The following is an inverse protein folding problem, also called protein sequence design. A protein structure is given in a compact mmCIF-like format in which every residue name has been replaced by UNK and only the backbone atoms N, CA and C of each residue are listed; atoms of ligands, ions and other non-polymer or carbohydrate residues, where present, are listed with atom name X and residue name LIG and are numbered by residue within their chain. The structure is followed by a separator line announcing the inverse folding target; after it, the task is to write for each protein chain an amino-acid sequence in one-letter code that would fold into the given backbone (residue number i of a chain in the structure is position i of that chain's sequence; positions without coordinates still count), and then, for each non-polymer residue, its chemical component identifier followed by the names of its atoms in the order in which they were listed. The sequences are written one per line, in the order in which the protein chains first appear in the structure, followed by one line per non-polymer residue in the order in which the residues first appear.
data_IF_652359838177
#
_entry.id   IF_652359838177
#
_cell.length_a   1.000
_cell.length_b   1.000
_cell.length_c   1.000
_cell.angle_alpha   90.00
_cell.angle_beta   90.00
_cell.angle_gamma   90.00
#
_symmetry.space_group_name_H-M   'P 1'
#
loop_
_entity.id
_entity.type
_entity.pdbx_description
1 polymer ?
#
# COMPACT_ATOMS: atom_id res chain seq x y z
N UNK A 1 17.79 -68.96 33.22
CA UNK A 1 16.80 -67.68 32.74
C UNK A 1 17.01 -66.79 32.12
N UNK A 2 17.00 -66.95 31.05
CA UNK A 2 16.75 -65.81 29.91
C UNK A 2 16.04 -65.12 29.94
N UNK A 3 16.07 -63.79 30.03
CA UNK A 3 14.91 -62.78 29.27
C UNK A 3 15.92 -61.91 28.73
N UNK A 4 15.57 -61.89 27.57
CA UNK A 4 16.12 -60.56 26.01
C UNK A 4 15.67 -59.84 26.36
N UNK A 5 16.23 -58.38 26.29
CA UNK A 5 15.67 -56.87 26.26
C UNK A 5 16.35 -56.88 24.61
N UNK A 6 15.64 -57.09 23.80
CA UNK A 6 14.93 -56.59 22.59
C UNK A 6 14.84 -55.04 22.41
N UNK A 7 15.72 -54.63 21.53
CA UNK A 7 15.48 -53.10 21.46
C UNK A 7 14.26 -52.32 20.96
N UNK A 8 14.04 -50.65 21.49
CA UNK A 8 13.07 -50.26 20.39
C UNK A 8 14.12 -48.99 20.15
N UNK A 9 14.89 -48.42 18.94
CA UNK A 9 15.03 -47.63 18.22
C UNK A 9 13.84 -46.86 17.64
N UNK A 10 13.66 -45.62 18.57
CA UNK A 10 12.91 -44.57 18.05
C UNK A 10 13.28 -43.88 16.56
N UNK A 11 13.16 -44.21 15.79
CA UNK A 11 13.97 -43.62 14.37
C UNK A 11 13.23 -41.85 14.36
N UNK A 12 14.80 -41.10 14.56
CA UNK A 12 15.19 -40.10 14.55
C UNK A 12 14.37 -39.58 12.73
N UNK A 13 13.24 -39.40 12.93
CA UNK A 13 12.84 -39.10 10.96
C UNK A 13 13.66 -37.43 11.44
N UNK A 14 14.49 -37.28 10.31
CA UNK A 14 14.80 -36.24 9.53
C UNK A 14 13.50 -35.40 9.17
N UNK A 15 13.16 -34.29 9.78
CA UNK A 15 12.30 -33.55 8.97
C UNK A 15 13.12 -32.37 7.87
N UNK A 16 13.14 -33.28 6.94
CA UNK A 16 13.27 -31.83 5.97
C UNK A 16 13.05 -30.76 5.64
N UNK A 17 13.48 -29.21 6.16
CA UNK A 17 13.08 -28.27 5.62
C UNK A 17 12.86 -28.29 4.30
N UNK A 18 11.77 -28.22 4.05
CA UNK A 18 11.57 -27.70 2.54
C UNK A 18 11.09 -26.43 2.57
N UNK A 19 12.18 -25.66 2.11
CA UNK A 19 12.26 -24.34 2.36
C UNK A 19 12.64 -24.18 0.29
N UNK A 20 11.32 -24.11 -0.03
CA UNK A 20 10.83 -24.26 -1.10
C UNK A 20 10.65 -22.69 -1.59
N UNK A 21 11.68 -21.60 -1.76
CA UNK A 21 11.96 -20.39 -1.70
C UNK A 21 11.57 -20.69 -3.10
N UNK A 22 10.16 -20.34 -3.72
CA UNK A 22 10.10 -19.74 -5.02
C UNK A 22 10.63 -18.25 -4.90
N UNK A 23 11.66 -18.35 -5.59
CA UNK A 23 12.08 -17.07 -6.16
C UNK A 23 11.57 -16.40 -7.60
N UNK A 24 10.23 -16.34 -7.62
CA UNK A 24 9.92 -15.89 -8.66
C UNK A 24 10.79 -14.86 -9.49
N UNK A 25 11.40 -14.66 -10.60
CA UNK A 25 12.05 -13.52 -11.13
C UNK A 25 11.29 -12.92 -11.31
N UNK A 26 11.98 -11.70 -10.45
CA UNK A 26 12.18 -10.32 -11.10
C UNK A 26 12.34 -10.04 -12.13
N UNK A 27 11.48 -10.24 -13.39
CA UNK A 27 12.06 -9.84 -14.48
C UNK A 27 10.67 -9.79 -15.55
N UNK A 28 10.38 -8.59 -16.39
CA UNK A 28 11.03 -7.64 -16.96
C UNK A 28 10.22 -6.39 -17.08
N UNK A 29 9.66 -5.56 -16.25
CA UNK A 29 9.74 -4.33 -16.81
C UNK A 29 10.14 -3.41 -17.59
N UNK A 30 10.38 -4.13 -18.82
CA UNK A 30 11.00 -3.42 -19.82
C UNK A 30 10.45 -2.15 -20.44
N UNK A 31 10.92 -1.05 -20.63
CA UNK A 31 10.94 0.07 -20.94
C UNK A 31 10.12 0.24 -22.30
N UNK A 32 8.82 0.59 -22.48
CA UNK A 32 7.75 0.79 -23.69
C UNK A 32 8.34 2.68 -23.34
N UNK A 33 8.77 2.81 -24.96
CA UNK A 33 9.06 3.88 -25.82
C UNK A 33 7.78 4.54 -25.62
N UNK A 34 7.89 6.07 -25.24
CA UNK A 34 7.06 7.25 -25.24
C UNK A 34 5.90 7.37 -26.55
N UNK A 35 4.80 7.00 -26.41
CA UNK A 35 3.52 6.78 -27.18
C UNK A 35 2.40 7.63 -26.54
N UNK A 36 1.39 8.37 -26.56
CA UNK A 36 -0.18 8.41 -25.73
C UNK A 36 -0.26 8.27 -24.36
N UNK A 37 0.70 9.18 -23.60
CA UNK A 37 0.26 9.20 -21.98
C UNK A 37 -1.43 8.11 -21.61
N UNK A 38 -1.91 7.83 -22.76
CA UNK A 38 -3.70 7.37 -21.82
C UNK A 38 -3.19 5.64 -22.27
N UNK A 39 -2.39 5.34 -23.27
CA UNK A 39 -2.41 3.75 -23.57
C UNK A 39 -0.89 3.03 -22.70
N UNK A 40 -0.16 3.96 -21.97
CA UNK A 40 0.94 3.49 -21.27
C UNK A 40 0.42 2.93 -20.15
N UNK A 41 -0.89 4.36 -19.54
CA UNK A 41 -1.42 3.94 -17.93
C UNK A 41 -2.18 2.47 -18.39
N UNK A 42 -3.21 1.97 -19.26
CA UNK A 42 -3.93 1.26 -19.41
C UNK A 42 -3.31 -0.34 -18.71
N UNK A 43 -2.04 -0.16 -20.02
CA UNK A 43 -1.12 -1.65 -20.10
C UNK A 43 -0.35 -1.31 -18.23
N UNK A 44 -0.25 -0.49 -17.63
CA UNK A 44 0.01 -0.70 -16.28
C UNK A 44 -0.54 -0.79 -15.43
N UNK A 45 -1.86 -0.39 -15.32
CA UNK A 45 -2.97 -0.98 -14.70
C UNK A 45 -3.51 -2.20 -14.86
N UNK A 46 -3.62 -2.77 -15.82
CA UNK A 46 -3.60 -4.16 -16.00
C UNK A 46 -2.88 -4.80 -15.65
N UNK A 47 -1.72 -4.59 -15.90
CA UNK A 47 -0.50 -5.36 -15.39
C UNK A 47 -0.65 -5.44 -14.04
N UNK A 48 -1.06 -4.41 -13.41
CA UNK A 48 -0.80 -4.12 -11.89
C UNK A 48 -2.26 -5.29 -11.16
N UNK A 49 -3.24 -5.14 -11.86
CA UNK A 49 -4.33 -5.68 -11.29
C UNK A 49 -4.22 -7.12 -11.69
N UNK A 50 -3.45 -7.55 -12.87
CA UNK A 50 -3.15 -9.07 -12.84
C UNK A 50 -2.09 -9.35 -11.73
N UNK A 51 -1.24 -8.63 -11.62
CA UNK A 51 0.09 -8.89 -9.86
C UNK A 51 -0.50 -8.92 -9.11
N UNK A 52 -1.65 -7.70 -8.66
CA UNK A 52 -2.44 -7.93 -7.30
C UNK A 52 -3.31 -9.38 -7.28
N UNK A 53 -4.11 -9.99 -8.34
CA UNK A 53 -4.30 -11.59 -8.41
C UNK A 53 -3.75 -12.54 -7.90
N UNK A 54 -2.07 -12.24 -8.56
CA UNK A 54 -1.33 -13.51 -8.21
C UNK A 54 -0.70 -12.97 -6.34
N UNK A 55 -0.80 -11.57 -5.95
CA UNK A 55 -0.69 -11.58 -4.53
C UNK A 55 -1.26 -12.21 -3.75
N UNK A 56 -2.98 -11.82 -4.24
CA UNK A 56 -3.89 -12.41 -3.61
C UNK A 56 -4.12 -13.98 -3.21
N UNK A 57 -3.79 -14.82 -4.72
CA UNK A 57 -3.30 -15.72 -4.66
C UNK A 57 -2.17 -16.40 -3.46
N UNK A 58 -1.15 -15.92 -3.59
CA UNK A 58 -0.08 -16.27 -2.80
C UNK A 58 -0.29 -15.48 -1.10
N UNK A 59 -1.10 -14.64 -1.21
CA UNK A 59 -1.45 -14.27 0.83
C UNK A 59 -2.16 -15.51 1.05
N UNK A 60 -3.15 -15.74 0.49
CA UNK A 60 -4.24 -17.39 0.74
C UNK A 60 -3.24 -18.84 1.52
N UNK A 61 -2.50 -18.54 0.37
CA UNK A 61 -1.32 -19.78 0.41
C UNK A 61 -0.59 -19.09 1.78
N UNK A 62 -0.02 -18.44 1.98
CA UNK A 62 0.51 -17.75 3.80
C UNK A 62 -0.18 -17.93 4.58
N UNK A 63 -1.45 -17.54 4.44
CA UNK A 63 -2.36 -17.59 5.79
C UNK A 63 -2.71 -19.31 6.03
N UNK A 64 -2.55 -19.73 4.83
CA UNK A 64 -3.19 -21.21 5.21
C UNK A 64 -1.65 -21.78 6.25
N UNK A 65 -0.33 -21.65 5.18
CA UNK A 65 1.24 -21.35 6.28
C UNK A 65 1.27 -21.57 7.99
N UNK A 66 0.22 -20.19 7.93
CA UNK A 66 0.54 -19.17 9.49
C UNK A 66 -0.94 -20.01 10.49
N UNK A 67 -1.49 -21.07 9.57
CA UNK A 67 -2.67 -21.71 10.63
C UNK A 67 -1.84 -23.00 10.79
N UNK A 68 -1.63 -23.43 9.71
CA UNK A 68 -0.21 -24.61 10.15
C UNK A 68 0.64 -24.58 11.41
N UNK A 69 1.67 -23.53 11.29
CA UNK A 69 2.90 -23.11 12.04
C UNK A 69 1.97 -22.97 13.61
N UNK A 70 0.51 -21.84 13.22
CA UNK A 70 0.12 -22.04 14.96
C UNK A 70 -0.53 -23.14 15.43
N UNK A 71 -0.48 -23.93 14.76
CA UNK A 71 -1.76 -25.48 15.51
C UNK A 71 0.00 -26.14 15.78
N UNK A 72 0.66 -26.30 15.13
CA UNK A 72 2.18 -26.77 15.63
C UNK A 72 2.64 -26.37 16.60
N UNK A 73 2.73 -25.20 17.17
CA UNK A 73 3.33 -24.34 18.44
C UNK A 73 2.10 -24.85 19.48
N UNK A 74 0.76 -24.80 19.17
CA UNK A 74 -0.17 -25.07 20.23
C UNK A 74 0.12 -26.61 20.86
N UNK A 75 0.26 -27.67 20.08
CA UNK A 75 0.56 -28.77 20.06
C UNK A 75 2.12 -29.40 21.03
N UNK A 76 2.52 -28.26 20.32
CA UNK A 76 4.17 -28.42 21.21
C UNK A 76 4.41 -27.95 22.70
N UNK A 77 3.46 -26.78 22.79
CA UNK A 77 3.09 -26.25 24.06
C UNK A 77 2.94 -27.58 25.01
N UNK A 78 1.49 -27.97 24.68
CA UNK A 78 0.75 -28.91 25.11
C UNK A 78 1.60 -30.32 25.28
N UNK A 79 2.55 -30.48 24.40
CA UNK A 79 3.25 -31.67 24.55
C UNK A 79 4.60 -31.42 25.69
N UNK A 80 5.10 -30.15 25.47
CA UNK A 80 5.97 -29.81 26.41
C UNK A 80 5.62 -29.53 27.97
N UNK A 81 4.52 -29.36 28.15
CA UNK A 81 3.66 -29.02 29.42
C UNK A 81 3.59 -30.10 30.10
N UNK A 82 3.23 -31.32 29.25
CA UNK A 82 3.63 -32.60 29.92
C UNK A 82 5.09 -33.68 29.95
N UNK A 83 6.03 -33.07 29.26
CA UNK A 83 7.47 -33.23 29.58
C UNK A 83 7.45 -33.62 28.42
N UNK A 84 6.97 -33.95 27.20
CA UNK A 84 7.51 -34.52 25.87
C UNK A 84 7.94 -34.24 25.32
N UNK A 85 7.89 -33.43 25.01
CA UNK A 85 9.41 -32.34 23.73
C UNK A 85 10.35 -31.28 24.86
N UNK A 86 11.12 -31.47 24.33
CA UNK A 86 12.11 -30.09 24.81
C UNK A 86 11.63 -28.59 24.52
N UNK A 87 11.61 -28.18 25.19
CA UNK A 87 11.82 -26.16 25.53
C UNK A 87 12.04 -25.64 23.43
N UNK A 88 13.20 -26.46 23.13
CA UNK A 88 13.51 -25.82 22.11
C UNK A 88 12.54 -25.95 20.87
N UNK A 89 11.84 -27.09 20.90
CA UNK A 89 11.00 -27.13 20.42
C UNK A 89 9.65 -26.44 20.38
N UNK A 90 9.07 -25.81 21.09
CA UNK A 90 8.46 -24.76 20.92
C UNK A 90 9.15 -23.42 20.75
N UNK A 91 10.11 -23.52 21.04
CA UNK A 91 10.74 -22.17 20.33
C UNK A 91 11.29 -22.23 18.95
N UNK A 92 11.31 -23.49 18.30
CA UNK A 92 11.38 -23.67 17.02
C UNK A 92 10.19 -23.23 16.56
N UNK A 93 8.84 -23.94 16.73
CA UNK A 93 7.65 -23.43 16.18
C UNK A 93 7.42 -22.49 16.70
N UNK A 94 7.62 -21.32 17.67
CA UNK A 94 6.92 -20.27 17.80
C UNK A 94 8.19 -18.73 16.87
N UNK A 95 9.18 -19.60 16.62
CA UNK A 95 10.03 -18.60 15.57
C UNK A 95 9.58 -18.71 13.81
N UNK A 96 8.79 -20.35 13.75
CA UNK A 96 7.99 -20.18 12.48
C UNK A 96 6.94 -19.79 12.34
N UNK A 97 6.28 -19.54 13.55
CA UNK A 97 4.75 -18.49 13.17
C UNK A 97 5.22 -17.10 13.23
N UNK A 98 5.94 -16.47 13.78
CA UNK A 98 6.86 -15.32 13.81
C UNK A 98 7.13 -14.89 11.91
N UNK A 99 7.93 -16.33 11.59
CA UNK A 99 8.35 -15.94 10.33
C UNK A 99 7.32 -15.37 8.75
N UNK A 100 6.19 -17.13 9.37
CA UNK A 100 5.05 -16.90 8.48
C UNK A 100 3.98 -15.61 8.35
N UNK A 101 3.53 -14.63 10.22
CA UNK A 101 3.15 -13.59 10.20
C UNK A 101 3.77 -12.55 9.44
N UNK A 102 5.20 -12.48 9.03
CA UNK A 102 5.95 -11.54 8.31
C UNK A 102 5.79 -11.76 7.17
N UNK A 103 5.70 -13.11 6.30
CA UNK A 103 5.73 -13.36 5.38
C UNK A 103 4.19 -12.35 4.51
N UNK A 104 3.08 -13.10 5.58
CA UNK A 104 1.72 -12.29 5.40
C UNK A 104 1.70 -10.95 4.88
N UNK A 105 1.89 -10.60 6.12
CA UNK A 105 1.94 -8.92 6.69
C UNK A 105 3.09 -8.11 5.10
N UNK A 106 4.23 -9.16 4.97
CA UNK A 106 4.59 -8.16 3.88
C UNK A 106 3.81 -8.30 2.69
N UNK A 107 3.45 -9.47 2.29
CA UNK A 107 2.77 -9.72 1.02
C UNK A 107 1.05 -8.76 1.03
N UNK A 108 0.78 -8.76 2.28
CA UNK A 108 -0.72 -7.89 2.36
C UNK A 108 -0.32 -6.17 2.37
N UNK A 109 1.26 -5.45 2.37
CA UNK A 109 1.48 -4.34 2.18
C UNK A 109 1.66 -4.02 0.60
N UNK A 110 2.14 -5.24 0.15
CA UNK A 110 2.17 -5.11 -1.42
C UNK A 110 1.03 -5.00 -2.12
N UNK A 111 0.01 -6.00 -1.41
CA UNK A 111 -1.18 -5.59 -2.28
C UNK A 111 -1.76 -4.03 -2.13
N UNK A 112 -1.59 -3.71 -0.75
CA UNK A 112 -1.86 -2.33 -0.40
C UNK A 112 -1.35 -1.03 -1.38
N UNK A 113 -0.22 -1.57 -1.34
CA UNK A 113 0.74 -0.82 -2.81
C UNK A 113 0.31 -0.83 -3.87
N UNK A 114 -0.36 -1.71 -4.50
CA UNK A 114 -0.43 -1.98 -6.02
C UNK A 114 -2.17 -1.37 -6.00
N UNK A 115 -2.80 -1.47 -4.60
CA UNK A 115 -4.40 -0.54 -4.89
C UNK A 115 -3.90 1.17 -5.30
N UNK A 116 -2.95 0.98 -4.46
CA UNK A 116 -2.34 2.83 -4.08
C UNK A 116 -1.72 3.15 -5.73
N UNK A 117 -1.33 2.29 -6.63
CA UNK A 117 -0.99 2.26 -7.85
C UNK A 117 -1.55 3.17 -8.99
N UNK A 118 -3.18 1.80 -8.99
CA UNK A 118 -4.48 1.83 -9.68
C UNK A 118 -4.72 2.71 -9.75
N UNK A 119 -4.89 3.58 -8.23
CA UNK A 119 -5.12 4.67 -7.48
C UNK A 119 -4.62 5.79 -8.32
N UNK A 120 -3.48 6.49 -8.34
CA UNK A 120 -2.61 7.61 -9.06
C UNK A 120 -3.13 7.24 -10.47
N UNK A 121 -3.28 6.17 -11.46
CA UNK A 121 -3.74 5.98 -12.18
C UNK A 121 -4.77 6.47 -12.93
N UNK A 122 -6.37 5.59 -12.07
CA UNK A 122 -7.89 6.43 -12.83
C UNK A 122 -7.61 7.49 -12.18
N UNK A 123 -7.18 8.08 -11.26
CA UNK A 123 -7.20 9.68 -10.85
C UNK A 123 -6.31 10.59 -11.63
N UNK A 124 -5.44 9.89 -12.23
CA UNK A 124 -4.98 10.66 -13.13
C UNK A 124 -5.86 10.60 -14.63
N UNK A 125 -6.54 9.99 -14.60
CA UNK A 125 -7.99 9.51 -15.99
C UNK A 125 -8.80 10.89 -15.67
N UNK A 126 -9.70 10.32 -14.79
CA UNK A 126 -10.59 11.54 -14.02
C UNK A 126 -9.90 12.89 -14.52
N UNK A 127 -8.92 13.46 -13.86
CA UNK A 127 -8.24 14.27 -13.98
C UNK A 127 -8.28 15.24 -15.66
N UNK A 128 -7.46 13.84 -16.25
CA UNK A 128 -7.27 14.50 -17.57
C UNK A 128 -8.74 14.35 -18.30
N UNK A 129 -9.58 14.11 -18.06
CA UNK A 129 -10.77 14.24 -18.37
C UNK A 129 -11.22 15.23 -18.74
N UNK A 130 -11.44 16.39 -17.46
CA UNK A 130 -11.82 17.16 -17.30
C UNK A 130 -10.87 18.21 -18.45
N UNK A 131 -10.06 18.02 -19.12
CA UNK A 131 -9.16 18.64 -20.12
C UNK A 131 -8.40 19.37 -19.79
N UNK A 132 -7.25 20.65 -20.13
CA UNK A 132 -6.20 21.57 -19.96
C UNK A 132 -6.67 22.47 -19.35
N UNK A 133 -6.66 22.90 -18.54
CA UNK A 133 -7.08 24.19 -16.84
C UNK A 133 -6.25 25.27 -17.51
N UNK A 134 -6.75 26.66 -17.40
CA UNK A 134 -6.02 28.21 -17.64
C UNK A 134 -5.53 27.84 -15.40
N UNK A 135 -4.91 28.97 -15.29
CA UNK A 135 -3.91 28.91 -13.87
C UNK A 135 -5.16 29.47 -13.00
N UNK A 136 -5.17 29.07 -12.09
CA UNK A 136 -6.72 29.51 -11.00
C UNK A 136 -8.18 29.16 -11.60
N UNK A 137 -7.98 28.26 -12.25
CA UNK A 137 -9.32 27.91 -12.53
C UNK A 137 -9.53 26.86 -11.98
N UNK A 138 -11.06 26.88 -11.34
CA UNK A 138 -11.72 25.46 -10.84
C UNK A 138 -12.77 24.53 -11.71
N UNK A 139 -12.38 23.29 -11.41
CA UNK A 139 -13.28 22.53 -12.59
C UNK A 139 -13.80 20.98 -11.65
N UNK A 140 -15.02 21.17 -11.93
CA UNK A 140 -15.46 19.58 -11.43
C UNK A 140 -16.06 18.97 -12.44
N UNK A 141 -15.69 17.35 -12.16
CA UNK A 141 -16.31 16.49 -13.52
C UNK A 141 -16.31 15.08 -12.71
N UNK A 142 -16.63 14.10 -13.23
CA UNK A 142 -16.23 12.66 -12.96
C UNK A 142 -15.98 12.41 -11.07
N UNK A 143 -16.54 12.97 -10.24
CA UNK A 143 -16.37 13.41 -9.09
C UNK A 143 -14.94 13.46 -8.14
N UNK A 144 -14.23 14.05 -9.36
CA UNK A 144 -13.43 15.35 -8.87
C UNK A 144 -13.51 16.72 -9.03
N UNK A 145 -12.84 17.24 -7.93
CA UNK A 145 -12.87 19.02 -8.24
C UNK A 145 -11.18 19.18 -8.26
N UNK A 146 -10.91 19.75 -9.38
CA UNK A 146 -9.39 19.97 -9.58
C UNK A 146 -9.27 21.70 -9.54
N UNK A 147 -8.35 21.77 -8.87
CA UNK A 147 -8.06 23.67 -8.69
C UNK A 147 -6.68 23.56 -9.22
N UNK A 148 -6.26 24.15 -10.10
CA UNK A 148 -4.94 24.65 -10.78
C UNK A 148 -3.85 25.51 -10.06
N UNK A 149 -4.43 26.07 -9.20
CA UNK A 149 -3.60 27.01 -8.46
C UNK A 149 -2.96 28.25 -9.06
N UNK A 150 -2.33 29.05 -8.31
CA UNK A 150 -1.91 30.41 -9.14
C UNK A 150 -0.68 31.21 -9.15
N UNK A 151 -0.04 30.18 -7.83
CA UNK A 151 1.28 30.03 -7.48
C UNK A 151 2.13 28.87 -7.29
N UNK A 152 3.12 28.92 -7.39
CA UNK A 152 4.46 27.46 -6.91
C UNK A 152 3.90 27.00 -5.33
N UNK A 153 3.61 25.50 -5.86
CA UNK A 153 3.83 25.21 -4.05
C UNK A 153 4.90 24.34 -3.92
N UNK A 154 4.93 23.96 -2.46
CA UNK A 154 6.14 22.98 -2.02
C UNK A 154 5.64 22.31 -0.95
N UNK A 155 5.99 21.46 -0.76
CA UNK A 155 5.83 21.14 1.17
C UNK A 155 6.07 21.91 2.22
N UNK A 156 6.97 22.85 1.78
CA UNK A 156 6.95 23.98 3.09
C UNK A 156 6.29 25.09 3.20
N UNK A 157 5.24 24.80 2.32
CA UNK A 157 4.24 25.41 2.44
C UNK A 157 3.07 24.82 3.08
N UNK A 158 3.26 23.56 3.93
CA UNK A 158 1.94 22.66 4.57
C UNK A 158 2.32 23.49 5.88
N UNK A 159 3.12 23.66 6.64
CA UNK A 159 2.62 24.40 7.95
C UNK A 159 2.06 25.67 7.98
N UNK A 160 2.18 26.22 6.92
CA UNK A 160 1.01 27.09 7.10
C UNK A 160 -0.60 27.05 6.80
N UNK A 161 -1.13 25.68 6.01
CA UNK A 161 -1.84 24.83 6.05
C UNK A 161 -2.76 24.73 7.11
N UNK A 162 -1.47 23.62 7.95
CA UNK A 162 -1.79 22.92 9.71
C UNK A 162 -2.47 23.78 10.54
N UNK A 163 -1.81 25.35 10.62
CA UNK A 163 -1.81 26.03 11.54
C UNK A 163 -3.36 26.60 10.69
N UNK A 164 -3.98 26.99 9.58
CA UNK A 164 -4.85 27.42 9.52
C UNK A 164 -6.14 26.61 9.70
N UNK A 165 -5.81 25.43 9.64
CA UNK A 165 -6.67 23.89 10.08
C UNK A 165 -6.67 23.78 11.85
N UNK A 166 -5.94 24.00 12.20
CA UNK A 166 -5.41 24.27 13.69
C UNK A 166 -6.45 25.11 14.41
N UNK A 167 -6.72 26.11 13.67
CA UNK A 167 -6.89 27.83 14.06
C UNK A 167 -8.81 27.62 13.82
N UNK A 168 -9.07 26.79 12.93
CA UNK A 168 -10.65 26.85 12.58
C UNK A 168 -11.07 25.61 13.35
N UNK A 169 -10.27 24.38 13.70
CA UNK A 169 -11.33 23.64 13.74
C UNK A 169 -10.50 22.90 15.27
N UNK A 170 -9.29 23.38 15.50
CA UNK A 170 -8.84 23.29 17.01
C UNK A 170 -8.25 21.78 17.02
N UNK A 171 -8.02 20.94 16.01
CA UNK A 171 -7.34 19.24 15.56
C UNK A 171 -6.69 19.61 14.82
N UNK A 172 -4.93 18.45 14.62
CA UNK A 172 -4.06 18.64 13.51
C UNK A 172 -5.09 18.29 12.47
N UNK A 173 -4.42 19.02 10.93
CA UNK A 173 -5.05 18.16 9.43
C UNK A 173 -4.48 16.84 9.40
N UNK A 174 -6.04 16.43 9.16
CA UNK A 174 -5.65 14.73 8.67
C UNK A 174 -4.46 14.64 7.71
N UNK A 175 -3.48 14.48 7.50
CA UNK A 175 -2.36 14.29 6.60
C UNK A 175 -2.60 12.50 6.66
N UNK A 176 -2.69 12.06 5.65
CA UNK A 176 -2.90 10.66 5.10
C UNK A 176 -1.53 10.33 4.59
N UNK A 177 -1.33 11.39 4.07
CA UNK A 177 0.39 10.81 2.83
C UNK A 177 0.96 12.09 2.57
N UNK A 178 2.59 12.03 3.05
CA UNK A 178 3.00 13.09 3.45
C UNK A 178 3.96 13.20 2.35
N UNK A 179 4.45 13.68 1.01
CA UNK A 179 5.93 13.35 0.04
C UNK A 179 6.01 12.44 -0.47
N UNK A 180 7.15 12.12 -1.26
CA UNK A 180 7.44 10.28 -1.56
C UNK A 180 7.13 9.49 -0.32
N UNK A 181 6.66 8.64 -0.94
CA UNK A 181 6.99 7.01 0.27
C UNK A 181 7.61 6.08 -0.61
N UNK A 182 8.05 4.80 0.14
CA UNK A 182 8.63 3.49 -0.60
C UNK A 182 7.41 2.76 -1.06
N UNK A 183 5.97 3.29 -1.14
CA UNK A 183 5.06 2.74 -2.15
C UNK A 183 5.36 3.41 -3.52
N UNK A 184 5.30 4.69 -3.51
CA UNK A 184 5.61 5.67 -4.44
C UNK A 184 6.60 5.22 -5.67
N UNK A 185 7.88 5.09 -4.72
CA UNK A 185 9.66 4.75 -5.53
C UNK A 185 9.24 3.16 -6.14
N UNK A 186 8.49 2.24 -5.64
CA UNK A 186 8.21 1.09 -6.17
C UNK A 186 7.57 0.93 -7.38
N UNK A 187 6.92 2.29 -7.71
CA UNK A 187 5.54 2.17 -8.49
C UNK A 187 6.62 3.06 -9.61
N UNK A 188 7.21 3.93 -9.49
CA UNK A 188 7.93 5.06 -10.45
C UNK A 188 7.08 5.90 -10.23
N UNK A 189 6.32 6.47 -9.57
CA UNK A 189 5.62 8.00 -9.40
C UNK A 189 6.69 8.62 -8.28
N UNK A 190 6.38 10.02 -9.04
CA UNK A 190 7.24 11.24 -7.70
C UNK A 190 5.67 11.87 -7.29
N UNK A 191 6.14 11.49 -5.93
CA UNK A 191 4.82 12.26 -4.80
C UNK A 191 5.76 13.12 -3.88
N UNK A 192 6.90 13.53 -4.10
CA UNK A 192 7.52 14.52 -3.45
C UNK A 192 6.98 15.82 -3.15
N UNK A 193 6.51 16.46 -4.00
CA UNK A 193 6.13 17.99 -3.51
C UNK A 193 4.68 17.33 -3.40
N UNK A 194 3.73 16.79 -3.02
CA UNK A 194 2.49 16.40 -2.57
C UNK A 194 1.56 16.20 -1.29
N UNK A 195 0.78 16.36 -0.61
CA UNK A 195 0.07 15.68 0.27
C UNK A 195 -1.11 15.22 0.20
N UNK A 196 -1.31 14.19 0.77
CA UNK A 196 -2.97 13.59 0.72
C UNK A 196 -3.27 13.70 2.31
N UNK A 197 -4.55 14.58 2.21
CA UNK A 197 -5.51 14.59 3.69
C UNK A 197 -6.64 13.97 3.57
N UNK A 198 -6.76 13.39 4.49
CA UNK A 198 -7.76 12.41 4.56
C UNK A 198 -9.05 12.93 5.38
N UNK A 199 -10.08 13.74 4.09
CA UNK A 199 -11.21 14.63 4.40
C UNK A 199 -12.07 14.52 2.85
N UNK A 200 -13.31 14.31 3.68
CA UNK A 200 -14.39 14.01 2.34
C UNK A 200 -14.28 15.45 1.62
N UNK A 201 -14.41 16.29 0.36
CA UNK A 201 -14.47 17.65 0.31
C UNK A 201 -15.94 18.11 -0.11
N UNK A 202 -16.66 16.94 0.46
CA UNK A 202 -18.27 17.45 0.52
C UNK A 202 -18.39 17.80 2.23
N UNK A 203 -17.83 17.68 3.21
CA UNK A 203 -17.45 17.69 4.22
C UNK A 203 -17.33 18.99 4.85
N UNK A 204 -17.77 19.41 5.76
CA UNK A 204 -17.01 21.11 6.70
C UNK A 204 -15.86 21.41 6.07
N UNK A 205 -14.83 20.38 6.82
CA UNK A 205 -13.70 20.33 7.07
C UNK A 205 -13.18 20.61 5.70
N UNK A 206 -13.81 19.73 4.50
CA UNK A 206 -13.33 19.56 3.61
C UNK A 206 -13.11 20.66 2.89
N UNK A 207 -14.40 21.40 2.48
CA UNK A 207 -15.12 22.73 2.25
C UNK A 207 -14.12 23.60 2.46
N UNK A 208 -13.85 24.11 3.88
CA UNK A 208 -13.13 25.28 4.44
C UNK A 208 -11.81 24.80 3.74
N UNK A 209 -10.92 23.92 3.75
CA UNK A 209 -9.71 23.53 3.01
C UNK A 209 -9.55 23.66 1.77
N UNK A 210 -10.78 22.91 0.82
CA UNK A 210 -10.94 23.76 -0.24
C UNK A 210 -10.99 25.29 -0.64
N UNK A 211 -11.34 25.73 -0.04
CA UNK A 211 -11.47 27.38 0.20
C UNK A 211 -10.19 27.97 0.34
N UNK A 212 -9.83 27.64 1.51
CA UNK A 212 -8.39 28.12 1.75
C UNK A 212 -7.33 28.09 0.64
N UNK A 213 -7.17 26.39 0.25
CA UNK A 213 -6.68 26.30 -1.24
C UNK A 213 -6.57 27.26 -2.22
N UNK A 214 -7.43 27.45 -2.77
CA UNK A 214 -7.95 28.27 -3.25
C UNK A 214 -7.71 29.55 -3.22
N UNK A 215 -8.47 29.81 -1.86
CA UNK A 215 -7.89 32.02 -1.70
C UNK A 215 -5.99 32.05 -1.59
N UNK A 216 -5.93 31.22 -1.15
CA UNK A 216 -4.09 30.74 -1.25
C UNK A 216 -3.44 30.23 -2.75
N UNK A 217 -4.59 30.12 -3.58
CA UNK A 217 -3.64 29.93 -4.75
C UNK A 217 -2.90 28.61 -4.89
N UNK A 218 -3.10 27.83 -4.21
CA UNK A 218 -2.30 25.99 -4.24
C UNK A 218 -2.99 25.40 -4.62
N UNK A 219 -2.04 24.55 -5.66
CA UNK A 219 -3.05 23.27 -6.54
C UNK A 219 -3.44 22.17 -5.75
N UNK A 220 -4.51 21.81 -5.92
CA UNK A 220 -5.31 20.31 -5.59
C UNK A 220 -6.29 19.43 -6.41
N UNK A 221 -6.09 18.69 -5.77
CA UNK A 221 -7.62 17.54 -6.22
C UNK A 221 -8.26 16.87 -5.33
N UNK A 222 -9.28 16.97 -5.35
CA UNK A 222 -9.94 16.54 -4.28
C UNK A 222 -11.16 15.40 -5.00
N UNK A 223 -10.77 14.26 -4.35
CA UNK A 223 -11.92 13.18 -4.79
C UNK A 223 -12.87 12.94 -4.04
N UNK A 224 -13.97 12.73 -4.38
CA UNK A 224 -15.26 12.66 -3.63
C UNK A 224 -15.89 11.04 -3.18
N UNK A 225 -15.53 10.12 -3.76
CA UNK A 225 -15.12 8.75 -4.03
C UNK A 225 -14.05 7.88 -4.19
N UNK A 226 -13.88 6.63 -3.23
CA UNK A 226 -13.46 5.63 -3.47
C UNK A 226 -13.24 5.51 -5.12
N UNK A 227 -12.26 5.96 -5.76
CA UNK A 227 -11.95 6.11 -6.90
C UNK A 227 -11.57 3.39 -7.04
N UNK A 228 -12.34 3.19 -8.50
CA UNK A 228 -12.32 1.96 -8.18
C UNK A 228 -10.77 1.40 -8.25
N UNK A 229 -9.98 0.08 -7.00
CA UNK A 229 -8.57 0.29 -7.37
C UNK A 229 -7.65 1.57 -7.03
N UNK A 230 -8.82 2.85 -7.14
CA UNK A 230 -7.79 3.89 -7.30
C UNK A 230 -7.86 5.12 -6.26
N UNK A 231 -8.68 5.04 -4.73
CA UNK A 231 -8.80 6.01 -4.00
C UNK A 231 -9.23 5.26 -2.76
N UNK A 232 -8.39 4.84 -1.63
CA UNK A 232 -9.04 4.34 -0.93
C UNK A 232 -10.28 4.73 0.11
N UNK A 233 -10.92 6.14 -0.09
CA UNK A 233 -11.64 6.70 0.27
C UNK A 233 -11.68 8.16 -0.48
N UNK A 234 -12.70 9.21 0.23
CA UNK A 234 -12.06 10.32 -0.47
C UNK A 234 -11.39 11.42 0.38
N UNK A 235 -10.82 11.71 -0.15
CA UNK A 235 -9.69 12.74 0.34
C UNK A 235 -9.43 13.93 -0.80
N UNK A 236 -8.60 14.88 -0.02
CA UNK A 236 -7.98 15.74 -0.83
C UNK A 236 -6.34 15.53 -1.43
N UNK A 237 -5.68 15.53 -2.60
CA UNK A 237 -4.76 15.53 -2.59
C UNK A 237 -4.01 17.01 -2.72
N UNK A 238 -2.86 17.46 -2.16
CA UNK A 238 -2.55 19.07 -2.28
C UNK A 238 -1.12 19.02 -3.10
N UNK A 239 -1.39 20.04 -4.36
CA UNK A 239 -0.04 19.70 -5.26
C UNK A 239 0.02 19.26 -6.59
N UNK A 240 1.25 19.48 -6.87
CA UNK A 240 0.82 18.66 -8.49
C UNK A 240 0.71 17.44 -8.42
N UNK A 241 -0.09 16.80 -9.21
CA UNK A 241 -0.18 15.49 -9.60
C UNK A 241 0.89 14.09 -9.60
N UNK A 242 0.85 13.34 -8.73
CA UNK A 242 1.52 12.46 -9.14
C UNK A 242 2.02 12.14 -10.53
N UNK A 243 3.60 12.10 -11.44
CA UNK A 243 3.88 12.05 -12.30
C UNK A 243 4.93 10.69 -12.13
N UNK A 244 4.92 9.80 -13.17
CA UNK A 244 6.38 8.76 -13.90
C UNK A 244 7.63 9.18 -13.76
N UNK A 245 8.14 8.94 -12.57
CA UNK A 245 9.52 8.88 -12.25
C UNK A 245 10.11 9.20 -13.81
N UNK A 246 10.65 10.08 -14.58
CA UNK A 246 11.29 9.64 -16.29
C UNK A 246 12.61 9.49 -15.73
N UNK A 247 12.94 7.83 -15.83
CA UNK A 247 14.78 7.67 -15.61
C UNK A 247 14.92 8.42 -16.92
N UNK A 248 16.13 9.17 -16.45
CA UNK A 248 16.92 9.84 -17.55
C UNK A 248 18.13 9.51 -17.59
#
# INVERSE_FOLDING_TARGET
MAYHHAMSLVPRRAFLALAAGALVPARALAAVPGGGSGAGDDRLVASALDYRITLERLALVQEEQLHRASGLLERYTDLFARGLVARRDVEDAASAVVAARERLARTRREIAAVETMVAEAEARRRVAALGPSRPGEVREGGGVIRGDGTRGWSLRDLPGIERFFVSRFGRPLPVSALGQTSVHDRLGFDHTQAADVALHPDSAEGRALIGYLLTTGIPFIAYRSAVGGASTGAHVHIGPPSQPVTVR
#
